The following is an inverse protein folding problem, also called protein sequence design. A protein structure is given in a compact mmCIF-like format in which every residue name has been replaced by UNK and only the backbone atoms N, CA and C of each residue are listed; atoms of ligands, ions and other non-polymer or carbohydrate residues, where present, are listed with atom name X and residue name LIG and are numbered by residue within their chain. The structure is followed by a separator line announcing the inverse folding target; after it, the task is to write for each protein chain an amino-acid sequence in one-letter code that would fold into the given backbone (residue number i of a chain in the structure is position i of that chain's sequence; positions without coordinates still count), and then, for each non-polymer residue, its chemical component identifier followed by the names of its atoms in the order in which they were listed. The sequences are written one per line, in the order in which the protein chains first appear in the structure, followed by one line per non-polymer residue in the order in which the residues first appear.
data_IF_290883328457
#
_entry.id   IF_290883328457
#
_cell.length_a   1.000
_cell.length_b   1.000
_cell.length_c   1.000
_cell.angle_alpha   90.00
_cell.angle_beta   90.00
_cell.angle_gamma   90.00
#
_symmetry.space_group_name_H-M   'P 1'
#
loop_
_entity.id
_entity.type
_entity.pdbx_description
1 polymer ?
#
# COMPACT_ATOMS: atom_id res chain seq x y z
N UNK A 1 -1.95 3.45 -10.48
CA UNK A 1 -1.07 2.85 -11.51
C UNK A 1 -0.19 4.39 -11.84
N UNK A 2 1.35 4.00 -11.95
CA UNK A 2 1.54 5.38 -12.56
C UNK A 2 0.82 5.61 -14.28
N UNK A 3 1.55 6.86 -14.12
CA UNK A 3 0.95 7.35 -15.67
C UNK A 3 1.49 6.41 -16.47
N UNK A 4 0.89 5.73 -17.97
CA UNK A 4 1.27 4.80 -18.51
C UNK A 4 2.73 5.88 -19.25
N UNK A 5 2.65 6.96 -19.58
CA UNK A 5 3.43 8.09 -20.02
C UNK A 5 4.98 7.21 -19.54
N UNK A 6 5.53 6.04 -19.82
CA UNK A 6 7.22 6.03 -19.45
C UNK A 6 7.90 7.09 -19.32
N UNK A 7 7.91 8.02 -20.32
CA UNK A 7 9.01 9.20 -20.37
C UNK A 7 8.66 10.31 -19.45
N UNK A 8 7.08 10.44 -18.69
CA UNK A 8 6.87 11.09 -17.36
C UNK A 8 7.72 10.24 -16.35
N UNK A 9 7.29 9.61 -16.16
CA UNK A 9 7.56 8.63 -14.75
C UNK A 9 8.94 8.62 -14.95
N UNK A 10 9.85 8.22 -16.27
CA UNK A 10 11.39 8.02 -15.48
C UNK A 10 11.94 9.83 -15.70
N UNK A 11 11.15 10.73 -15.95
CA UNK A 11 11.36 12.05 -15.60
C UNK A 11 11.60 12.59 -14.56
N UNK A 12 10.27 12.15 -14.01
CA UNK A 12 10.27 12.06 -12.54
C UNK A 12 10.98 11.86 -11.65
N UNK A 13 11.44 10.51 -11.56
CA UNK A 13 12.74 9.70 -10.94
C UNK A 13 13.87 10.25 -10.94
N UNK A 14 14.45 11.03 -11.85
CA UNK A 14 15.31 11.72 -12.62
C UNK A 14 15.70 13.02 -11.42
N UNK A 15 14.32 13.75 -11.01
CA UNK A 15 13.81 15.09 -10.62
C UNK A 15 14.15 16.01 -11.73
N UNK A 16 14.48 15.71 -13.39
CA UNK A 16 14.02 16.42 -14.11
C UNK A 16 12.96 17.59 -14.42
N UNK A 17 11.44 17.09 -13.60
CA UNK A 17 10.33 17.98 -14.00
C UNK A 17 10.28 18.40 -12.29
N UNK A 18 10.13 19.83 -11.73
CA UNK A 18 9.82 20.11 -10.91
C UNK A 18 8.54 20.03 -10.04
N UNK A 19 8.24 19.50 -9.23
CA UNK A 19 6.98 19.16 -8.80
C UNK A 19 6.30 20.70 -8.35
N UNK A 20 5.29 20.88 -9.11
CA UNK A 20 4.66 22.58 -8.82
C UNK A 20 3.80 22.57 -7.70
N UNK A 21 3.22 21.50 -7.41
CA UNK A 21 2.45 21.69 -5.85
C UNK A 21 2.66 20.51 -5.34
N UNK A 22 2.71 20.69 -3.88
CA UNK A 22 2.43 19.02 -2.93
C UNK A 22 1.16 19.49 -2.24
N UNK A 23 0.36 19.16 -1.86
CA UNK A 23 -0.99 19.37 -0.49
C UNK A 23 -0.94 17.64 0.04
N UNK A 24 -0.96 18.14 1.20
CA UNK A 24 -1.38 17.31 2.34
C UNK A 24 -2.59 17.40 3.08
N UNK A 25 -2.82 15.78 3.23
CA UNK A 25 -3.96 16.09 3.91
C UNK A 25 -4.11 14.88 5.00
N UNK A 26 -4.19 15.27 6.14
CA UNK A 26 -4.60 13.86 7.15
C UNK A 26 -5.73 13.40 7.25
N UNK A 27 -5.86 11.90 7.29
CA UNK A 27 -6.91 11.06 6.97
C UNK A 27 -7.60 10.33 8.00
N UNK A 28 -7.31 10.66 9.38
CA UNK A 28 -7.39 10.21 10.76
C UNK A 28 -8.36 8.99 10.61
N UNK A 29 -9.49 9.08 9.86
CA UNK A 29 -10.84 7.96 10.18
C UNK A 29 -10.35 6.82 9.30
N UNK A 30 -9.54 6.77 8.19
CA UNK A 30 -9.54 6.25 7.07
C UNK A 30 -8.71 4.55 7.84
N UNK A 31 -7.69 4.65 8.44
CA UNK A 31 -7.26 3.51 8.93
C UNK A 31 -8.07 2.58 10.35
N UNK A 32 -8.98 3.38 11.27
CA UNK A 32 -9.97 2.87 11.95
C UNK A 32 -11.14 1.96 11.13
N UNK A 33 -11.64 2.62 9.37
CA UNK A 33 -12.22 2.21 8.86
C UNK A 33 -11.96 0.65 8.31
N UNK A 34 -10.82 0.89 7.92
CA UNK A 34 -9.96 -0.32 6.72
C UNK A 34 -10.16 -1.48 8.29
N UNK A 35 -9.66 -0.92 9.68
CA UNK A 35 -9.46 -2.01 10.72
C UNK A 35 -10.50 -2.68 11.20
N UNK A 36 -11.79 -1.80 10.70
CA UNK A 36 -12.97 -2.39 11.25
C UNK A 36 -14.03 -2.93 10.01
N UNK A 37 -13.42 -3.10 8.73
CA UNK A 37 -13.67 -4.11 7.74
C UNK A 37 -14.78 -3.32 7.20
N UNK A 38 -15.06 -1.77 7.07
CA UNK A 38 -15.96 -0.72 6.85
C UNK A 38 -15.80 -0.23 5.53
N UNK A 39 -14.08 -0.45 4.76
CA UNK A 39 -13.80 0.30 4.08
C UNK A 39 -14.58 0.46 2.68
N UNK A 40 -16.14 -0.38 2.12
CA UNK A 40 -16.66 -0.07 1.06
C UNK A 40 -17.97 0.13 1.82
N UNK A 41 -17.94 0.99 2.61
CA UNK A 41 -19.00 1.32 3.46
C UNK A 41 -19.68 2.70 2.48
N UNK A 42 -21.04 2.84 2.73
CA UNK A 42 -21.48 4.43 2.08
C UNK A 42 -20.74 5.16 3.78
N UNK A 43 -20.58 5.11 4.74
CA UNK A 43 -19.66 5.91 5.72
C UNK A 43 -18.22 6.22 5.28
N UNK A 44 -17.88 5.34 4.58
CA UNK A 44 -15.94 5.23 4.09
C UNK A 44 -16.33 6.33 2.85
N UNK A 45 -17.30 6.33 1.90
CA UNK A 45 -17.69 7.56 1.28
C UNK A 45 -17.35 8.59 1.11
N UNK A 46 -18.10 8.81 2.07
CA UNK A 46 -18.70 10.03 2.62
C UNK A 46 -17.56 10.67 4.14
N UNK A 47 -16.40 10.16 4.26
CA UNK A 47 -15.61 10.55 4.85
C UNK A 47 -14.64 10.82 4.23
N UNK A 48 -14.83 9.35 2.69
CA UNK A 48 -13.79 9.66 1.57
C UNK A 48 -13.26 11.41 1.14
N UNK A 49 -14.59 11.99 0.91
CA UNK A 49 -15.66 13.05 0.36
C UNK A 49 -15.43 14.08 0.92
N UNK A 50 -14.84 13.99 1.94
CA UNK A 50 -14.91 15.76 2.85
C UNK A 50 -13.29 15.42 3.23
N UNK A 51 -12.03 14.27 3.12
CA UNK A 51 -10.83 14.65 2.59
C UNK A 51 -10.53 14.94 1.18
N UNK A 52 -11.12 14.45 0.41
CA UNK A 52 -10.23 14.41 -0.77
C UNK A 52 -11.67 15.51 -2.15
N UNK A 53 -12.55 16.23 -1.47
CA UNK A 53 -13.11 16.40 -2.68
C UNK A 53 -12.35 18.27 -3.13
N UNK A 54 -11.34 18.47 -2.13
CA UNK A 54 -10.21 19.64 -2.71
C UNK A 54 -9.08 19.16 -3.42
N UNK A 55 -9.34 17.94 -4.00
CA UNK A 55 -7.89 17.78 -4.79
C UNK A 55 -7.84 18.12 -5.99
N UNK A 56 -8.94 17.77 -6.68
CA UNK A 56 -9.16 17.73 -8.22
C UNK A 56 -8.89 19.03 -8.76
N UNK A 57 -9.94 20.32 -8.14
CA UNK A 57 -10.00 21.43 -7.72
C UNK A 57 -8.74 22.46 -7.59
N UNK A 58 -7.49 21.86 -6.90
CA UNK A 58 -6.40 22.19 -6.26
C UNK A 58 -5.50 22.10 -7.63
N UNK A 59 -5.99 21.13 -8.66
CA UNK A 59 -4.69 20.78 -9.84
C UNK A 59 -3.75 20.10 -9.67
N UNK A 60 -4.16 18.70 -8.61
CA UNK A 60 -3.86 17.82 -8.12
C UNK A 60 -3.73 16.42 -9.11
N UNK A 61 -2.61 15.75 -9.92
CA UNK A 61 -3.05 15.02 -10.38
C UNK A 61 -2.03 13.58 -10.44
N UNK A 62 -1.55 13.63 -9.42
CA UNK A 62 -1.26 12.71 -8.58
C UNK A 62 -1.25 12.18 -7.25
N UNK A 63 -1.85 11.01 -6.79
CA UNK A 63 -2.03 11.04 -5.01
C UNK A 63 -1.56 9.70 -4.41
N UNK A 64 -0.58 10.17 -3.22
CA UNK A 64 0.30 9.35 -2.63
C UNK A 64 -0.96 8.69 -1.48
N UNK A 65 -0.84 7.23 -1.64
CA UNK A 65 -1.28 6.33 -0.31
C UNK A 65 -0.72 6.24 0.71
N UNK A 66 -0.46 7.42 1.70
CA UNK A 66 0.56 7.54 2.15
C UNK A 66 0.40 6.88 3.36
N UNK A 67 -0.20 6.11 3.54
CA UNK A 67 -0.31 5.20 4.65
C UNK A 67 -1.03 3.65 3.93
N UNK A 68 -0.10 2.86 4.53
CA UNK A 68 -0.29 1.13 4.48
C UNK A 68 -1.62 0.73 4.28
N UNK A 69 -3.42 1.33 5.12
CA UNK A 69 -4.37 1.46 5.14
C UNK A 69 -4.72 1.26 3.65
N UNK A 70 -4.54 2.43 3.26
CA UNK A 70 -5.16 3.17 1.82
C UNK A 70 -5.42 2.44 0.78
N UNK A 71 -4.59 1.97 0.48
CA UNK A 71 -4.73 0.80 -1.02
C UNK A 71 -6.31 0.13 -0.73
N UNK A 72 -6.21 0.00 0.31
CA UNK A 72 -8.05 -1.01 0.67
C UNK A 72 -9.00 -0.10 0.62
N UNK A 73 -8.36 1.45 0.39
CA UNK A 73 -9.80 2.44 0.58
C UNK A 73 -9.82 2.68 -1.05
N UNK A 74 -8.97 2.05 -2.27
CA UNK A 74 -8.35 2.96 -3.35
C UNK A 74 -10.14 2.50 -4.47
N UNK A 75 -11.31 1.93 -3.96
CA UNK A 75 -12.79 1.91 -4.72
C UNK A 75 -13.17 3.11 -4.08
N UNK A 76 -13.33 3.83 -2.71
CA UNK A 76 -14.02 4.95 -2.15
C UNK A 76 -13.09 6.60 -2.97
N UNK A 77 -11.80 5.92 -2.81
CA UNK A 77 -11.10 6.81 -3.58
C UNK A 77 -11.39 7.39 -4.92
N UNK A 78 -11.40 6.24 -5.64
CA UNK A 78 -11.80 6.23 -6.83
C UNK A 78 -13.29 7.13 -7.44
N UNK A 79 -14.46 6.44 -5.98
CA UNK A 79 -15.87 7.12 -6.18
C UNK A 79 -15.55 9.20 -6.41
N UNK A 80 -14.62 9.33 -5.58
CA UNK A 80 -14.27 10.62 -5.23
C UNK A 80 -13.94 11.47 -6.28
N UNK A 81 -12.35 11.14 -6.78
CA UNK A 81 -11.44 11.71 -7.22
C UNK A 81 -11.57 11.29 -8.80
N UNK A 82 -12.32 10.06 -9.65
CA UNK A 82 -12.39 9.66 -10.70
C UNK A 82 -10.77 8.62 -10.78
N UNK A 83 -11.17 8.92 -12.22
CA UNK A 83 -9.63 8.02 -12.60
C UNK A 83 -8.69 8.52 -13.26
N UNK A 84 -8.52 10.21 -13.48
CA UNK A 84 -7.98 11.24 -13.78
C UNK A 84 -6.77 11.16 -12.59
N UNK A 85 -7.26 10.91 -11.88
CA UNK A 85 -5.66 11.27 -10.53
C UNK A 85 -5.15 10.10 -10.82
N UNK A 86 -3.38 9.88 -10.88
CA UNK A 86 -3.10 8.70 -10.62
C UNK A 86 -2.64 8.28 -9.36
N UNK A 87 -3.10 7.26 -9.10
CA UNK A 87 -2.95 6.62 -7.27
C UNK A 87 -1.59 6.34 -7.26
N UNK A 88 -0.88 6.50 -6.16
CA UNK A 88 0.93 6.11 -6.31
C UNK A 88 0.74 5.43 -5.12
N UNK A 89 0.85 3.84 -5.26
CA UNK A 89 1.46 3.53 -3.97
C UNK A 89 2.58 2.89 -4.05
N UNK A 90 3.15 3.35 -2.51
CA UNK A 90 4.45 3.04 -2.35
C UNK A 90 5.10 1.70 -2.55
N UNK A 91 3.88 1.25 -1.94
CA UNK A 91 4.52 -0.79 -1.10
C UNK A 91 5.29 -1.06 -2.90
N UNK A 92 4.62 -0.45 -4.24
CA UNK A 92 5.24 -1.28 -5.03
C UNK A 92 6.59 -1.17 -5.25
N UNK A 93 6.87 0.30 -5.44
CA UNK A 93 8.44 0.95 -5.36
C UNK A 93 9.51 0.42 -4.33
N UNK A 94 8.65 0.12 -3.12
CA UNK A 94 9.53 -0.49 -2.26
C UNK A 94 10.10 -2.26 -2.60
N UNK A 95 9.09 -2.54 -2.81
CA UNK A 95 9.05 -3.81 -3.62
C UNK A 95 10.53 -4.40 -4.81
N UNK A 96 10.12 -3.48 -5.91
CA UNK A 96 10.81 -3.28 -6.92
C UNK A 96 12.27 -3.11 -6.14
N UNK A 97 12.31 -2.49 -5.20
CA UNK A 97 13.88 -1.75 -4.39
C UNK A 97 14.26 -3.31 -4.09
N UNK A 98 14.06 -3.71 -2.92
CA UNK A 98 13.84 -4.82 -2.00
C UNK A 98 14.48 -5.64 -3.21
N UNK A 99 13.48 -6.24 -4.52
CA UNK A 99 14.23 -7.40 -5.03
C UNK A 99 15.59 -7.01 -5.66
N UNK A 100 16.16 -5.63 -5.86
CA UNK A 100 17.57 -5.28 -6.53
C UNK A 100 18.30 -5.52 -5.22
N UNK A 101 18.15 -5.26 -3.83
CA UNK A 101 18.99 -5.43 -2.77
C UNK A 101 19.36 -6.89 -2.88
N UNK A 102 18.30 -7.78 -3.08
CA UNK A 102 18.25 -9.30 -2.37
C UNK A 102 19.03 -9.37 -3.90
N UNK A 103 19.12 -9.47 -4.96
CA UNK A 103 19.83 -10.41 -6.33
C UNK A 103 21.10 -9.90 -5.87
N UNK A 104 21.56 -8.42 -5.29
CA UNK A 104 22.88 -7.90 -5.32
C UNK A 104 23.51 -8.78 -4.15
N UNK A 105 22.59 -9.41 -2.99
CA UNK A 105 23.01 -10.05 -1.80
C UNK A 105 23.64 -11.50 -2.51
N UNK A 106 22.79 -11.91 -3.29
CA UNK A 106 22.77 -13.18 -4.04
C UNK A 106 24.41 -13.25 -4.59
N UNK A 107 24.12 -12.52 -5.37
CA UNK A 107 25.74 -12.31 -6.40
C UNK A 107 27.07 -11.85 -5.53
N UNK A 108 26.76 -11.27 -4.31
CA UNK A 108 28.06 -11.07 -3.78
C UNK A 108 28.38 -12.37 -2.59
N UNK A 109 27.78 -13.21 -2.72
CA UNK A 109 28.10 -14.49 -1.56
C UNK A 109 28.46 -15.50 -2.38
N UNK A 110 29.12 -15.63 -3.52
CA UNK A 110 29.65 -16.47 -4.64
C UNK A 110 29.06 -18.01 -4.08
N UNK A 111 27.54 -17.97 -3.61
CA UNK A 111 26.62 -18.72 -2.88
C UNK A 111 25.96 -19.94 -4.17
N UNK A 112 26.89 -21.04 -5.15
CA UNK A 112 26.35 -21.73 -5.93
C UNK A 112 24.80 -21.71 -5.48
N UNK A 113 23.45 -21.45 -6.60
CA UNK A 113 22.32 -20.85 -6.55
C UNK A 113 22.42 -22.49 -5.63
N UNK A 114 21.75 -22.01 -4.57
CA UNK A 114 21.25 -22.97 -3.53
C UNK A 114 19.90 -23.68 -4.57
N UNK A 115 19.57 -24.14 -5.26
CA UNK A 115 18.85 -24.92 -6.02
C UNK A 115 17.41 -24.80 -5.12
N UNK A 116 16.82 -23.56 -4.75
CA UNK A 116 15.67 -23.55 -4.35
C UNK A 116 14.77 -24.36 -4.10
N UNK A 117 14.72 -25.53 -3.80
CA UNK A 117 14.10 -27.26 -3.78
C UNK A 117 12.74 -26.10 -3.25
N UNK A 118 11.63 -27.10 -3.74
CA UNK A 118 10.39 -26.16 -4.26
C UNK A 118 9.59 -26.52 -2.86
N UNK A 119 10.10 -26.11 -1.83
CA UNK A 119 9.99 -25.77 0.04
C UNK A 119 8.64 -25.24 -0.36
N UNK A 120 7.68 -25.52 0.53
CA UNK A 120 6.34 -25.01 0.39
C UNK A 120 6.66 -24.32 1.44
N UNK A 121 7.02 -22.53 1.45
CA UNK A 121 6.94 -21.36 2.12
C UNK A 121 5.29 -21.27 3.01
N UNK A 122 6.23 -21.20 4.61
CA UNK A 122 4.99 -21.31 5.02
C UNK A 122 5.17 -19.39 5.81
N UNK A 123 3.95 -18.72 5.68
CA UNK A 123 3.78 -17.67 5.65
C UNK A 123 3.14 -18.03 7.16
N UNK A 124 4.02 -16.60 8.25
CA UNK A 124 3.24 -16.88 9.73
C UNK A 124 3.20 -15.35 10.06
N UNK A 125 2.02 -15.02 10.46
CA UNK A 125 1.92 -13.79 11.07
C UNK A 125 2.08 -13.76 12.81
N UNK A 126 2.06 -12.61 13.20
CA UNK A 126 2.75 -11.82 14.81
C UNK A 126 2.06 -10.54 15.13
N UNK A 127 1.55 -10.52 15.52
CA UNK A 127 0.46 -9.62 16.18
C UNK A 127 0.46 -9.33 17.56
N UNK A 128 0.26 -7.71 17.86
CA UNK A 128 0.42 -7.68 19.64
C UNK A 128 -1.36 -7.50 19.97
N UNK A 129 -2.20 -7.03 18.94
CA UNK A 129 -3.24 -7.58 19.35
C UNK A 129 -4.01 -8.49 19.67
N UNK A 130 -5.53 -8.08 18.66
CA UNK A 130 -6.17 -9.56 18.82
C UNK A 130 -5.83 -10.52 17.68
N UNK A 131 -5.41 -12.28 17.61
CA UNK A 131 -5.45 -12.94 16.33
C UNK A 131 -6.34 -13.25 15.60
N UNK A 132 -7.52 -13.08 16.43
CA UNK A 132 -8.88 -13.25 15.30
C UNK A 132 -9.27 -12.70 15.05
N UNK A 133 -9.18 -11.21 15.76
CA UNK A 133 -9.56 -9.81 14.47
C UNK A 133 -8.79 -9.38 12.88
N UNK A 134 -7.46 -9.99 13.57
CA UNK A 134 -6.43 -9.77 12.16
C UNK A 134 -6.40 -10.55 11.24
N UNK A 135 -6.99 -11.80 11.76
CA UNK A 135 -6.92 -12.95 11.05
C UNK A 135 -8.51 -12.21 10.09
N UNK A 136 -9.80 -11.72 10.42
CA UNK A 136 -10.88 -11.95 10.49
C UNK A 136 -11.13 -10.64 9.27
N UNK A 137 -10.67 -9.57 9.67
CA UNK A 137 -10.41 -8.50 8.75
C UNK A 137 -9.50 -8.37 7.97
N UNK A 138 -8.26 -9.26 8.05
CA UNK A 138 -6.96 -9.48 7.01
C UNK A 138 -7.62 -10.30 6.15
N UNK A 139 -8.00 -11.20 6.26
CA UNK A 139 -9.21 -12.21 5.28
C UNK A 139 -10.30 -11.52 4.35
N UNK A 140 -10.27 -10.48 4.38
CA UNK A 140 -11.35 -9.91 3.88
C UNK A 140 -10.54 -9.10 2.51
N UNK A 141 -9.00 -8.06 3.14
CA UNK A 141 -8.67 -7.09 2.47
C UNK A 141 -7.13 -7.91 1.47
N UNK A 142 -6.53 -8.71 1.98
CA UNK A 142 -6.07 -10.10 1.06
C UNK A 142 -6.37 -10.87 0.37
N UNK A 143 -5.57 -10.90 -0.98
CA UNK A 143 -5.78 -12.57 -1.58
C UNK A 143 -6.01 -13.74 -1.30
N UNK A 144 -5.00 -13.75 -0.32
CA UNK A 144 -4.46 -15.10 0.50
C UNK A 144 -5.02 -15.55 1.94
N UNK A 145 -5.29 -16.50 2.46
CA UNK A 145 -5.94 -16.95 3.48
C UNK A 145 -4.71 -16.82 4.80
N UNK A 146 -5.01 -16.18 5.73
CA UNK A 146 -4.11 -15.80 6.51
C UNK A 146 -4.92 -16.88 7.80
N UNK A 147 -4.01 -17.87 8.14
CA UNK A 147 -4.25 -18.92 8.91
C UNK A 147 -3.37 -19.19 10.16
N UNK A 148 -1.88 -18.88 10.06
CA UNK A 148 -1.12 -18.94 11.55
C UNK A 148 -0.89 -17.77 11.51
N UNK A 149 -1.71 -17.15 12.74
CA UNK A 149 -1.36 -16.04 13.36
C UNK A 149 -1.04 -16.48 15.07
N UNK A 150 -0.22 -15.62 15.48
CA UNK A 150 0.24 -15.59 16.56
C UNK A 150 0.41 -14.35 17.58
N UNK A 151 -0.36 -13.90 18.71
CA UNK A 151 0.34 -12.79 20.00
C UNK A 151 1.34 -13.12 20.16
N UNK A 152 2.30 -11.94 20.27
CA UNK A 152 3.46 -11.60 20.60
C UNK A 152 3.66 -10.28 21.67
N UNK A 153 3.45 -10.67 22.86
CA UNK A 153 4.28 -9.49 24.10
C UNK A 153 5.47 -9.06 24.10
N UNK A 154 5.83 -8.05 23.71
CA UNK A 154 7.12 -7.46 24.02
C UNK A 154 7.43 -7.41 25.45
N UNK A 155 8.71 -8.36 25.51
CA UNK A 155 9.05 -8.11 27.34
C UNK A 155 9.19 -9.36 27.61
N UNK A 156 8.98 -10.43 27.30
CA UNK A 156 9.58 -12.00 27.97
C UNK A 156 10.46 -12.37 27.27
#
# INVERSE_FOLDING_TARGET
MLPENRELSESWQQGEQPIALVKSQACPLFVPLVEAGLSKTPEARGIARTYLTGFAAAGVDALILGCTHYPFLVPVIRDVLGEKIALIDPAKAMVDELRKVLKELDQAQETKTMSIVKETWKLRFFVSGDPELFQSVGNTLLPGHIQEVRQVTWGD
#
